data_IF_560456375924
#
_entry.id   IF_560456375924
#
_cell.length_a   1.000
_cell.length_b   1.000
_cell.length_c   1.000
_cell.angle_alpha   90.00
_cell.angle_beta   90.00
_cell.angle_gamma   90.00
#
_symmetry.space_group_name_H-M   'P 1'
#
loop_
_entity.id
_entity.type
_entity.pdbx_description
1 polymer ?
#
# COMPACT_ATOMS: atom_id res chain seq x y z
N UNK A 1 21.91 3.76 -53.29
CA UNK A 1 21.28 3.52 -51.78
C UNK A 1 22.43 4.24 -50.83
N UNK A 2 22.06 5.15 -50.52
CA UNK A 2 22.55 5.84 -48.97
C UNK A 2 21.69 6.44 -48.18
N UNK A 3 21.66 5.42 -47.24
CA UNK A 3 20.40 6.62 -45.93
C UNK A 3 20.33 5.37 -44.56
N UNK A 4 20.29 3.74 -45.17
CA UNK A 4 19.99 2.80 -43.92
C UNK A 4 21.57 2.02 -43.69
N UNK A 5 21.85 2.42 -42.39
CA UNK A 5 22.98 2.08 -41.62
C UNK A 5 23.05 0.95 -40.82
N UNK A 6 21.87 0.79 -40.34
CA UNK A 6 20.96 -0.59 -40.12
C UNK A 6 20.04 -1.11 -39.79
N UNK A 7 19.81 -2.50 -40.93
CA UNK A 7 18.14 -2.74 -40.73
C UNK A 7 18.69 -4.45 -40.00
N UNK A 8 18.54 -4.69 -39.04
CA UNK A 8 18.78 -6.29 -38.38
C UNK A 8 16.75 -6.91 -38.67
N UNK A 9 16.53 -8.36 -39.13
CA UNK A 9 15.55 -8.71 -39.05
C UNK A 9 15.89 -10.03 -39.07
N UNK A 10 15.15 -10.67 -37.99
CA UNK A 10 15.88 -12.23 -37.47
C UNK A 10 14.41 -12.91 -36.83
N UNK A 11 13.66 -13.10 -38.50
CA UNK A 11 13.26 -15.27 -38.11
C UNK A 11 11.85 -14.84 -39.38
N UNK A 12 12.73 -15.01 -40.37
CA UNK A 12 12.18 -15.88 -41.98
C UNK A 12 13.67 -15.75 -42.64
N UNK A 13 12.95 -16.90 -43.77
CA UNK A 13 13.57 -17.00 -44.95
C UNK A 13 13.50 -16.51 -45.55
N UNK A 14 14.07 -14.94 -45.85
CA UNK A 14 13.14 -13.47 -47.15
C UNK A 14 14.36 -14.05 -47.71
N UNK A 15 14.61 -15.00 -49.23
CA UNK A 15 15.55 -14.34 -50.09
C UNK A 15 15.40 -13.42 -50.97
N UNK A 16 14.57 -12.35 -50.44
CA UNK A 16 15.02 -11.19 -51.36
C UNK A 16 14.00 -9.81 -50.82
N UNK A 17 14.62 -8.86 -50.37
CA UNK A 17 14.09 -7.87 -49.75
C UNK A 17 13.52 -6.93 -50.58
N UNK A 18 12.27 -6.46 -50.77
CA UNK A 18 11.75 -5.75 -51.68
C UNK A 18 11.88 -4.05 -50.87
N UNK A 19 12.58 -3.26 -52.13
CA UNK A 19 12.74 -1.78 -51.91
C UNK A 19 11.54 -0.95 -51.56
N UNK A 20 11.81 -1.17 -49.55
CA UNK A 20 10.40 -0.14 -49.13
C UNK A 20 10.73 1.03 -49.26
N UNK A 21 10.39 2.13 -50.19
CA UNK A 21 10.75 3.36 -50.14
C UNK A 21 10.47 4.58 -49.24
N UNK A 22 9.94 3.91 -47.87
CA UNK A 22 9.70 4.76 -46.83
C UNK A 22 10.70 4.94 -45.96
N UNK A 23 11.57 4.49 -46.03
CA UNK A 23 13.06 4.46 -44.71
C UNK A 23 13.86 5.96 -45.40
N UNK A 24 13.88 6.10 -46.00
CA UNK A 24 14.63 7.37 -46.73
C UNK A 24 13.85 8.48 -46.35
N UNK A 25 12.74 8.76 -45.54
CA UNK A 25 12.07 10.17 -45.70
C UNK A 25 12.63 10.70 -44.19
N UNK A 26 13.48 11.36 -43.68
CA UNK A 26 14.01 12.09 -42.27
C UNK A 26 12.92 12.92 -41.74
N UNK A 27 11.33 12.42 -42.16
CA UNK A 27 10.10 12.53 -41.13
C UNK A 27 9.89 11.76 -39.77
N UNK A 28 10.53 10.67 -39.79
CA UNK A 28 11.25 9.45 -38.86
C UNK A 28 12.12 9.78 -37.56
N UNK A 29 13.19 10.83 -38.11
CA UNK A 29 14.52 10.74 -37.57
C UNK A 29 15.27 10.04 -37.82
N UNK A 30 16.94 9.86 -37.10
CA UNK A 30 17.39 8.39 -37.10
C UNK A 30 17.40 7.19 -36.22
N UNK A 31 15.78 6.68 -36.61
CA UNK A 31 15.69 5.97 -35.31
C UNK A 31 16.31 4.68 -35.90
N UNK A 32 16.94 3.85 -34.81
CA UNK A 32 17.13 2.78 -34.76
C UNK A 32 16.03 1.45 -34.02
N UNK A 33 15.40 0.84 -35.13
CA UNK A 33 14.34 0.16 -34.31
C UNK A 33 15.03 -1.32 -34.37
N UNK A 34 14.48 -1.78 -33.00
CA UNK A 34 15.30 -3.36 -32.53
C UNK A 34 13.27 -4.01 -32.37
N UNK A 35 13.81 -4.63 -33.47
CA UNK A 35 12.13 -5.80 -34.05
C UNK A 35 12.22 -6.64 -32.84
N UNK A 36 13.27 -7.22 -32.61
CA UNK A 36 12.97 -8.55 -31.76
C UNK A 36 14.40 -8.92 -30.91
N UNK A 37 14.12 -9.49 -29.49
CA UNK A 37 15.44 -10.40 -28.87
C UNK A 37 15.59 -11.52 -29.56
N UNK A 38 16.01 -11.87 -30.80
CA UNK A 38 15.97 -13.05 -31.40
C UNK A 38 16.75 -14.08 -30.35
N UNK A 39 16.85 -15.46 -30.84
CA UNK A 39 16.95 -16.47 -29.84
C UNK A 39 18.35 -16.49 -29.92
N UNK A 40 19.36 -16.33 -29.02
CA UNK A 40 20.95 -16.42 -29.16
C UNK A 40 21.56 -17.60 -29.89
N UNK A 41 20.99 -18.65 -29.80
CA UNK A 41 20.86 -20.19 -30.50
C UNK A 41 21.22 -20.32 -32.00
N UNK A 42 20.37 -19.06 -32.51
CA UNK A 42 19.88 -18.77 -34.35
C UNK A 42 21.27 -18.03 -35.33
N UNK A 43 22.41 -17.75 -33.82
CA UNK A 43 23.31 -16.73 -34.53
C UNK A 43 24.53 -17.72 -34.52
N UNK A 44 25.85 -17.69 -35.76
CA UNK A 44 27.10 -18.51 -35.29
C UNK A 44 28.30 -17.58 -33.83
N UNK A 45 27.65 -15.95 -34.06
CA UNK A 45 28.50 -15.01 -33.18
C UNK A 45 27.13 -14.76 -32.20
N UNK A 46 26.82 -14.87 -31.09
CA UNK A 46 26.01 -14.23 -29.82
C UNK A 46 26.49 -12.83 -29.87
N UNK A 47 25.56 -11.65 -30.20
CA UNK A 47 25.86 -9.86 -29.91
C UNK A 47 25.22 -10.38 -28.39
N UNK A 48 26.60 -9.85 -27.75
CA UNK A 48 26.16 -9.25 -26.61
C UNK A 48 26.67 -7.77 -26.56
N UNK A 49 26.21 -7.61 -25.61
CA UNK A 49 25.66 -5.92 -25.13
C UNK A 49 26.07 -5.94 -23.02
N UNK A 50 27.07 -5.03 -23.60
CA UNK A 50 27.66 -4.80 -21.93
C UNK A 50 26.94 -4.23 -21.32
N UNK A 51 26.04 -3.07 -21.70
CA UNK A 51 25.41 -2.04 -21.23
C UNK A 51 23.84 -2.58 -21.30
N UNK A 52 23.33 -3.23 -21.77
CA UNK A 52 22.10 -4.38 -21.74
C UNK A 52 21.37 -5.03 -21.10
N UNK A 53 20.87 -4.95 -20.14
CA UNK A 53 19.89 -6.32 -19.87
C UNK A 53 18.82 -6.57 -21.11
N UNK A 54 18.48 -6.16 -21.91
CA UNK A 54 17.42 -6.72 -23.24
C UNK A 54 17.94 -6.44 -24.13
N UNK A 55 16.87 -6.51 -25.19
CA UNK A 55 17.56 -6.41 -26.42
C UNK A 55 18.07 -5.32 -27.00
N UNK A 56 19.02 -5.58 -27.55
CA UNK A 56 20.24 -4.30 -28.07
C UNK A 56 20.30 -4.23 -29.78
N UNK A 57 20.74 -3.11 -30.06
CA UNK A 57 21.36 -3.63 -31.61
C UNK A 57 22.90 -3.05 -31.60
N UNK A 58 23.57 -3.55 -32.40
CA UNK A 58 24.92 -3.36 -33.06
C UNK A 58 24.83 -2.13 -32.35
N UNK A 59 24.57 -1.21 -32.26
CA UNK A 59 25.13 0.18 -31.21
C UNK A 59 25.05 0.33 -30.30
N UNK A 60 24.87 -1.14 -29.48
CA UNK A 60 24.28 -1.09 -28.07
C UNK A 60 23.13 0.19 -27.63
N UNK A 61 22.32 0.35 -28.54
CA UNK A 61 21.25 1.08 -27.78
C UNK A 61 19.82 -0.06 -27.35
N UNK A 62 19.31 -0.24 -26.04
CA UNK A 62 18.62 -0.82 -25.71
C UNK A 62 17.01 -0.96 -25.90
N UNK A 63 16.60 -1.70 -25.88
CA UNK A 63 14.44 -1.29 -25.83
C UNK A 63 13.76 -2.06 -24.63
N UNK A 64 13.46 -1.41 -24.24
CA UNK A 64 12.73 -0.09 -24.34
C UNK A 64 13.57 1.28 -24.02
N UNK A 65 13.38 2.14 -24.87
CA UNK A 65 14.23 3.54 -24.63
C UNK A 65 13.20 4.41 -23.32
N UNK A 66 12.54 4.27 -22.91
CA UNK A 66 11.85 4.93 -22.35
C UNK A 66 11.66 4.59 -20.66
N UNK A 67 12.45 5.62 -20.04
CA UNK A 67 12.81 5.36 -18.70
C UNK A 67 10.96 4.86 -18.33
N UNK A 68 10.38 4.46 -17.29
CA UNK A 68 9.68 4.06 -16.18
C UNK A 68 9.43 5.39 -15.55
N UNK A 69 7.90 6.08 -15.81
CA UNK A 69 7.78 6.91 -14.04
C UNK A 69 8.52 6.66 -13.24
N UNK A 70 8.69 5.80 -13.21
CA UNK A 70 9.33 5.22 -11.68
C UNK A 70 10.98 5.24 -11.88
N UNK A 71 11.73 4.65 -12.59
CA UNK A 71 12.94 5.75 -12.49
C UNK A 71 13.66 6.78 -13.06
N UNK A 72 12.38 7.55 -13.74
CA UNK A 72 12.41 9.13 -13.63
C UNK A 72 12.80 9.90 -12.24
N UNK A 73 12.03 9.17 -11.05
CA UNK A 73 12.09 9.21 -9.55
C UNK A 73 13.21 8.61 -9.17
N UNK A 74 13.81 7.92 -9.97
CA UNK A 74 15.25 7.52 -9.28
C UNK A 74 14.84 6.37 -8.67
N UNK A 75 13.75 5.90 -8.57
CA UNK A 75 13.42 4.23 -7.79
C UNK A 75 13.73 3.42 -8.57
N UNK A 76 14.35 2.38 -9.15
CA UNK A 76 15.23 1.64 -10.26
C UNK A 76 14.85 0.74 -9.37
N UNK A 77 13.63 0.25 -8.09
CA UNK A 77 13.64 -0.93 -7.35
C UNK A 77 12.49 -1.02 -6.49
N UNK A 78 11.60 -1.73 -6.93
CA UNK A 78 10.02 -1.52 -6.54
C UNK A 78 9.80 -1.64 -5.20
N UNK A 79 10.60 -3.03 -4.82
CA UNK A 79 11.26 -3.19 -3.20
C UNK A 79 11.62 -1.86 -2.58
N UNK A 80 12.66 -1.21 -2.43
CA UNK A 80 13.25 0.28 -2.44
C UNK A 80 11.34 1.11 -2.11
N UNK A 81 10.83 1.15 -3.19
CA UNK A 81 9.77 2.64 -3.26
C UNK A 81 8.53 1.86 -2.73
N UNK A 82 8.80 0.71 -1.99
CA UNK A 82 7.62 0.13 -1.10
C UNK A 82 8.16 0.59 0.13
N UNK A 83 9.43 -0.09 0.55
CA UNK A 83 9.48 1.11 1.68
C UNK A 83 9.86 1.96 2.05
N UNK A 84 9.89 2.84 1.14
CA UNK A 84 9.84 4.47 0.95
C UNK A 84 8.60 4.67 1.47
N UNK A 85 7.45 4.23 0.29
CA UNK A 85 5.92 4.40 0.93
C UNK A 85 5.55 3.86 2.12
N UNK A 86 5.87 2.98 2.74
CA UNK A 86 5.75 2.18 4.25
C UNK A 86 6.37 3.83 4.87
N UNK A 87 7.09 3.89 5.01
CA UNK A 87 8.12 4.69 6.06
C UNK A 87 7.22 5.82 5.89
N UNK A 88 6.82 6.72 4.98
CA UNK A 88 5.86 7.94 5.01
C UNK A 88 4.79 7.22 5.15
N UNK A 89 4.01 6.16 5.13
CA UNK A 89 2.64 6.36 6.16
C UNK A 89 2.84 5.88 7.04
N UNK A 90 4.01 5.07 8.16
CA UNK A 90 4.04 5.08 9.70
C UNK A 90 4.36 6.63 10.33
N UNK A 91 5.29 7.59 8.84
CA UNK A 91 6.02 8.76 9.76
C UNK A 91 4.39 9.55 9.89
N UNK A 92 3.26 9.57 8.89
CA UNK A 92 2.17 10.27 8.80
C UNK A 92 1.08 9.71 10.14
N UNK A 93 1.16 8.34 10.29
CA UNK A 93 0.53 7.50 11.54
C UNK A 93 0.93 8.33 12.58
N UNK A 94 2.21 8.33 12.94
CA UNK A 94 2.61 8.47 13.91
C UNK A 94 2.94 10.20 14.16
N UNK A 95 2.79 10.92 13.57
CA UNK A 95 2.69 12.28 13.52
C UNK A 95 1.52 12.65 13.92
N UNK A 96 0.21 12.27 13.22
CA UNK A 96 -1.16 12.29 13.26
C UNK A 96 -1.66 11.85 14.78
N UNK A 97 -0.57 10.48 15.44
CA UNK A 97 -0.95 10.05 16.91
C UNK A 97 -0.41 10.85 17.73
N UNK A 98 0.99 11.70 17.38
CA UNK A 98 1.61 12.81 18.17
C UNK A 98 0.69 13.87 18.07
N UNK A 99 0.07 14.61 17.53
CA UNK A 99 -0.47 15.77 17.29
C UNK A 99 -1.89 15.77 17.60
N UNK A 100 -2.52 14.14 17.71
CA UNK A 100 -3.65 14.11 18.63
C UNK A 100 -3.92 14.14 20.19
N UNK A 101 -2.07 13.59 20.69
CA UNK A 101 -2.08 13.18 21.78
C UNK A 101 -1.72 14.87 22.24
N UNK A 102 -0.91 15.28 21.66
CA UNK A 102 -1.00 17.24 22.22
C UNK A 102 -2.06 17.50 22.24
N UNK A 103 -2.97 17.79 21.18
CA UNK A 103 -4.09 18.57 21.17
C UNK A 103 -4.88 18.15 22.43
N UNK A 104 -5.01 16.66 22.47
CA UNK A 104 -5.65 16.54 23.91
C UNK A 104 -5.28 16.68 25.03
N UNK A 105 -4.10 16.89 25.43
CA UNK A 105 -3.35 16.94 26.42
C UNK A 105 -3.21 18.62 26.56
N UNK A 106 -3.52 19.38 26.18
CA UNK A 106 -3.91 20.84 25.66
C UNK A 106 -5.65 20.97 26.27
N UNK A 107 -6.20 20.23 25.99
CA UNK A 107 -7.65 20.10 26.45
C UNK A 107 -7.79 20.14 27.65
N UNK A 108 -7.41 19.13 27.73
CA UNK A 108 -7.24 18.41 29.27
C UNK A 108 -6.83 19.56 30.54
N UNK A 109 -5.18 19.62 29.94
CA UNK A 109 -5.52 20.86 31.08
C UNK A 109 -5.80 22.01 31.26
N UNK A 110 -6.84 22.18 30.49
CA UNK A 110 -7.47 23.70 30.79
C UNK A 110 -8.50 24.01 31.54
N UNK A 111 -9.19 22.37 31.52
CA UNK A 111 -10.36 21.65 32.76
C UNK A 111 -10.41 21.50 33.69
N UNK A 112 -9.02 21.57 34.03
CA UNK A 112 -8.72 21.33 35.60
C UNK A 112 -8.46 22.38 36.37
N UNK A 113 -7.90 23.59 35.38
CA UNK A 113 -8.12 25.34 36.40
C UNK A 113 -8.97 26.24 36.27
N UNK A 114 -10.31 25.38 35.72
CA UNK A 114 -11.74 26.17 35.86
C UNK A 114 -12.68 25.32 37.29
N UNK A 115 -12.39 24.27 37.37
CA UNK A 115 -13.12 23.54 38.47
C UNK A 115 -12.79 23.96 40.13
N UNK A 116 -11.22 25.06 40.24
CA UNK A 116 -11.20 25.55 41.22
C UNK A 116 -11.49 26.91 41.61
N UNK A 117 -12.31 27.59 40.89
CA UNK A 117 -12.73 28.85 41.71
C UNK A 117 -14.78 28.90 41.18
N UNK A 118 -15.06 27.80 42.53
CA UNK A 118 -16.39 27.96 43.07
C UNK A 118 -16.68 28.92 43.71
N UNK A 119 -17.67 30.47 43.30
CA UNK A 119 -17.68 31.47 44.25
C UNK A 119 -18.46 30.57 45.41
N UNK A 120 -17.92 31.32 46.92
CA UNK A 120 -19.09 30.82 47.61
C UNK A 120 -20.50 31.34 47.32
N UNK A 121 -21.20 30.49 46.95
CA UNK A 121 -22.60 30.87 46.95
C UNK A 121 -23.40 30.99 48.63
N UNK A 122 -23.70 32.42 48.93
CA UNK A 122 -24.16 32.57 50.22
C UNK A 122 -25.82 32.52 50.18
N UNK A 123 -26.17 31.56 49.60
CA UNK A 123 -27.86 31.27 49.28
C UNK A 123 -28.43 30.16 50.34
N UNK A 124 -28.88 31.05 51.73
CA UNK A 124 -29.38 30.49 52.54
C UNK A 124 -31.11 31.24 52.58
N UNK A 125 -32.02 29.79 52.60
CA UNK A 125 -33.66 29.92 53.45
C UNK A 125 -34.09 28.92 52.31
N UNK A 126 -33.99 27.51 52.63
CA UNK A 126 -35.43 27.18 52.00
C UNK A 126 -35.18 25.67 53.08
N UNK A 127 -36.45 25.24 53.93
CA UNK A 127 -36.63 24.60 54.65
C UNK A 127 -37.78 23.33 54.32
N UNK A 128 -36.53 22.58 53.20
CA UNK A 128 -37.15 21.48 53.01
C UNK A 128 -36.30 20.19 53.06
N UNK A 129 -36.87 19.48 53.63
CA UNK A 129 -36.14 17.82 54.31
C UNK A 129 -34.90 17.97 54.15
N UNK A 130 -34.08 17.72 55.46
CA UNK A 130 -32.41 17.62 55.15
C UNK A 130 -32.34 16.04 54.88
N UNK A 131 -31.94 15.79 53.69
CA UNK A 131 -31.04 14.60 53.08
C UNK A 131 -30.22 14.82 53.33
N UNK A 132 -29.25 14.23 53.87
CA UNK A 132 -27.82 13.93 53.68
C UNK A 132 -27.28 14.47 52.35
N UNK A 133 -26.37 15.62 52.40
CA UNK A 133 -25.31 16.18 51.25
C UNK A 133 -24.57 15.10 50.49
N UNK A 134 -24.04 14.42 51.57
CA UNK A 134 -23.06 13.46 51.63
C UNK A 134 -23.26 12.14 50.73
N UNK A 135 -25.10 11.56 50.80
CA UNK A 135 -25.48 10.65 49.96
C UNK A 135 -25.63 10.73 48.36
N UNK A 136 -26.38 12.31 48.26
CA UNK A 136 -26.41 12.69 46.98
C UNK A 136 -24.66 13.10 46.04
N UNK A 137 -24.09 13.34 46.52
CA UNK A 137 -22.49 13.25 46.12
C UNK A 137 -22.06 11.86 45.42
N UNK A 138 -22.33 10.78 46.46
CA UNK A 138 -22.01 9.64 46.14
C UNK A 138 -22.74 9.12 44.84
N UNK A 139 -24.02 9.28 45.25
CA UNK A 139 -24.72 8.25 44.17
C UNK A 139 -24.43 9.07 42.59
N UNK A 140 -23.94 10.48 42.72
CA UNK A 140 -23.52 11.39 41.29
C UNK A 140 -22.27 10.54 40.48
N UNK A 141 -21.25 10.51 41.58
CA UNK A 141 -19.90 9.83 41.28
C UNK A 141 -19.87 8.42 40.68
N UNK A 142 -20.94 7.90 41.64
CA UNK A 142 -21.08 6.53 40.92
C UNK A 142 -22.09 5.89 39.86
N UNK A 143 -23.04 7.47 39.21
CA UNK A 143 -23.57 6.83 38.39
C UNK A 143 -22.71 8.06 36.43
N UNK A 144 -21.83 9.00 37.30
CA UNK A 144 -20.84 8.76 36.15
C UNK A 144 -19.86 8.01 36.04
N UNK A 145 -19.36 6.88 36.81
CA UNK A 145 -18.47 6.30 36.98
C UNK A 145 -18.86 4.77 35.80
N UNK A 146 -19.85 4.38 36.26
CA UNK A 146 -21.20 3.54 35.60
C UNK A 146 -21.58 3.93 34.30
N UNK A 147 -21.60 5.06 34.00
CA UNK A 147 -21.90 5.93 32.60
C UNK A 147 -20.72 5.80 31.81
N UNK A 148 -19.49 6.33 32.03
CA UNK A 148 -17.88 6.06 31.36
C UNK A 148 -17.33 4.39 31.40
N UNK A 149 -17.71 3.34 32.00
CA UNK A 149 -17.42 2.15 32.34
C UNK A 149 -18.42 1.61 30.35
N UNK A 150 -19.86 1.93 30.97
CA UNK A 150 -20.29 1.28 29.36
C UNK A 150 -20.18 2.02 28.26
N UNK A 151 -19.40 3.17 28.11
CA UNK A 151 -19.04 3.80 27.28
C UNK A 151 -17.90 2.94 26.32
N UNK A 152 -16.87 2.61 27.59
CA UNK A 152 -15.90 1.98 27.22
C UNK A 152 -15.85 0.77 26.85
N UNK A 153 -17.31 -0.10 27.23
CA UNK A 153 -17.21 -1.10 26.60
C UNK A 153 -18.13 -1.07 25.30
N UNK A 154 -19.10 -0.36 24.72
CA UNK A 154 -19.55 -0.04 23.79
C UNK A 154 -18.46 -0.22 23.17
N UNK A 155 -17.84 0.73 23.47
CA UNK A 155 -16.51 1.04 22.10
C UNK A 155 -15.49 0.06 21.89
N UNK A 156 -15.38 -0.82 22.70
CA UNK A 156 -14.85 -2.43 22.55
C UNK A 156 -15.59 -3.00 21.80
N UNK A 157 -16.82 -3.06 21.91
CA UNK A 157 -17.62 -4.09 21.40
C UNK A 157 -17.45 -3.96 19.57
N UNK A 158 -17.64 -2.19 19.67
CA UNK A 158 -17.62 -1.64 18.24
C UNK A 158 -16.06 -1.97 17.56
N UNK A 159 -15.18 -1.95 17.79
CA UNK A 159 -14.03 -2.03 17.77
C UNK A 159 -13.96 -3.18 17.12
N UNK A 160 -14.48 -4.10 17.81
CA UNK A 160 -14.21 -5.50 17.62
C UNK A 160 -15.26 -6.16 16.54
N UNK A 161 -16.36 -5.70 16.15
CA UNK A 161 -17.24 -5.61 15.25
C UNK A 161 -16.55 -4.98 13.98
N UNK A 162 -16.01 -3.88 13.94
CA UNK A 162 -15.42 -3.78 12.80
C UNK A 162 -13.93 -4.27 12.08
N UNK A 163 -13.31 -4.75 12.94
CA UNK A 163 -12.15 -5.66 12.63
C UNK A 163 -13.01 -7.69 12.00
N UNK A 164 -13.99 -7.37 12.70
CA UNK A 164 -14.63 -8.50 12.45
C UNK A 164 -13.99 -9.49 13.24
N UNK A 165 -14.77 -10.66 14.03
CA UNK A 165 -14.91 -11.23 15.23
C UNK A 165 -14.05 -12.63 15.24
N UNK A 166 -13.72 -12.65 13.94
CA UNK A 166 -12.84 -13.97 13.38
C UNK A 166 -12.09 -13.47 12.52
N UNK A 167 -11.81 -12.11 12.89
CA UNK A 167 -10.62 -11.85 12.25
C UNK A 167 -9.01 -11.58 13.07
N UNK A 168 -8.21 -12.24 12.31
CA UNK A 168 -6.89 -12.70 13.33
C UNK A 168 -5.81 -11.08 14.01
N UNK A 169 -6.64 -10.07 13.37
CA UNK A 169 -6.23 -9.08 13.93
C UNK A 169 -6.63 -8.82 15.41
N UNK A 170 -8.48 -9.33 15.66
CA UNK A 170 -8.92 -9.44 16.71
C UNK A 170 -8.19 -9.12 18.21
N UNK A 171 -7.14 -10.37 17.58
CA UNK A 171 -6.13 -10.64 18.64
C UNK A 171 -5.39 -9.37 19.55
N UNK A 172 -4.71 -8.61 18.42
CA UNK A 172 -4.25 -7.66 18.95
C UNK A 172 -4.96 -6.06 19.57
N UNK A 173 -6.21 -6.39 19.56
CA UNK A 173 -6.97 -5.43 20.38
C UNK A 173 -7.69 -5.75 21.42
N UNK A 174 -7.91 -7.32 21.80
CA UNK A 174 -8.12 -8.16 23.09
C UNK A 174 -7.76 -7.50 24.18
N UNK A 175 -8.30 -7.29 24.97
CA UNK A 175 -7.80 -7.28 26.79
C UNK A 175 -6.96 -8.35 27.37
N UNK A 176 -7.68 -9.32 26.98
CA UNK A 176 -6.77 -10.94 27.54
C UNK A 176 -6.33 -11.99 26.84
N UNK A 177 -5.21 -11.04 25.75
CA UNK A 177 -4.03 -11.68 24.80
C UNK A 177 -3.40 -12.45 25.60
N UNK A 178 -3.15 -13.96 25.54
CA UNK A 178 -2.83 -14.61 25.91
C UNK A 178 -1.29 -14.33 25.61
N UNK A 179 0.13 -14.94 26.15
CA UNK A 179 1.14 -14.51 25.24
C UNK A 179 0.90 -15.12 23.67
N UNK A 180 0.25 -16.24 24.27
CA UNK A 180 0.22 -17.60 22.79
C UNK A 180 -0.31 -16.98 21.43
N UNK A 181 -1.68 -15.88 21.74
CA UNK A 181 -2.54 -15.52 20.96
C UNK A 181 -1.75 -14.44 20.24
N UNK A 182 -1.09 -13.53 20.92
CA UNK A 182 0.19 -12.49 20.46
C UNK A 182 0.81 -13.36 19.33
N UNK A 183 1.42 -14.10 20.14
CA UNK A 183 2.20 -14.66 18.62
C UNK A 183 1.72 -15.08 17.68
N UNK A 184 0.83 -15.87 17.84
CA UNK A 184 0.13 -15.74 16.71
C UNK A 184 -0.04 -14.74 15.33
N UNK A 185 -0.86 -13.58 16.34
CA UNK A 185 -0.96 -12.22 15.14
C UNK A 185 0.11 -11.83 14.64
N UNK A 186 1.00 -11.82 15.31
CA UNK A 186 2.82 -11.63 14.96
C UNK A 186 3.17 -12.73 13.54
N UNK A 187 2.59 -14.00 13.80
CA UNK A 187 3.29 -14.88 13.07
C UNK A 187 2.14 -14.57 11.78
N UNK A 188 0.93 -14.55 11.87
CA UNK A 188 0.19 -14.27 10.25
C UNK A 188 0.91 -13.09 10.03
N UNK A 189 0.89 -11.89 10.80
CA UNK A 189 1.65 -10.67 9.53
C UNK A 189 2.73 -10.89 9.13
N UNK A 190 3.90 -11.76 9.68
CA UNK A 190 4.91 -11.87 9.37
C UNK A 190 5.29 -12.95 7.82
N UNK A 191 4.04 -13.54 8.31
CA UNK A 191 3.79 -14.75 6.69
C UNK A 191 3.13 -13.92 5.92
N UNK A 192 1.68 -12.62 5.97
CA UNK A 192 1.47 -12.26 4.80
C UNK A 192 2.21 -11.36 3.99
N UNK A 193 3.55 -10.21 5.31
CA UNK A 193 4.74 -9.67 4.62
C UNK A 193 5.63 -10.33 3.77
N UNK A 194 6.27 -11.67 4.34
CA UNK A 194 6.52 -12.30 3.35
C UNK A 194 6.47 -12.83 2.21
N UNK A 195 4.87 -12.97 2.13
CA UNK A 195 3.91 -13.18 1.05
C UNK A 195 4.32 -12.45 0.02
N UNK A 196 4.12 -10.96 0.51
CA UNK A 196 3.57 -10.00 -0.40
C UNK A 196 4.95 -9.94 -0.92
N UNK A 197 6.34 -9.82 -0.27
CA UNK A 197 7.67 -9.12 -0.81
C UNK A 197 7.76 -10.47 -1.59
N UNK A 198 7.42 -11.84 -1.70
CA UNK A 198 7.59 -12.46 -2.65
C UNK A 198 7.09 -12.22 -4.13
N UNK A 199 6.17 -11.50 -3.91
CA UNK A 199 5.32 -11.62 -5.18
C UNK A 199 5.83 -10.21 -5.54
N UNK A 200 6.30 -9.02 -4.59
CA UNK A 200 7.37 -8.27 -5.29
C UNK A 200 8.85 -8.22 -5.99
N UNK A 201 9.65 -9.37 -5.48
CA UNK A 201 10.32 -10.35 -5.84
C UNK A 201 9.86 -10.78 -7.46
N UNK A 202 8.92 -11.56 -7.52
CA UNK A 202 8.03 -12.02 -8.53
C UNK A 202 8.11 -10.81 -9.76
N UNK A 203 7.38 -9.83 -9.05
CA UNK A 203 7.30 -8.79 -10.04
C UNK A 203 8.57 -7.92 -10.80
N UNK A 204 9.35 -8.25 -10.34
CA UNK A 204 10.86 -7.78 -10.66
C UNK A 204 11.75 -8.89 -11.26
N UNK A 205 11.59 -9.75 -11.51
CA UNK A 205 11.98 -10.71 -12.23
C UNK A 205 12.80 -10.52 -13.52
N UNK A 206 13.61 -10.20 -14.18
CA UNK A 206 14.09 -10.11 -15.04
C UNK A 206 14.06 -10.81 -16.41
N UNK A 207 13.71 -10.64 -17.21
CA UNK A 207 13.22 -11.20 -18.50
C UNK A 207 14.03 -11.92 -19.19
N UNK A 208 15.22 -11.46 -18.58
CA UNK A 208 16.45 -12.57 -19.16
C UNK A 208 16.70 -13.68 -18.40
N UNK A 209 15.72 -14.38 -17.48
CA UNK A 209 15.43 -15.65 -17.38
C UNK A 209 14.84 -16.51 -17.70
N UNK A 210 15.34 -16.97 -19.02
CA UNK A 210 14.53 -18.49 -19.18
C UNK A 210 13.45 -19.17 -18.53
N UNK A 211 13.30 -18.86 -17.18
CA UNK A 211 12.44 -19.65 -16.45
C UNK A 211 11.47 -18.98 -15.72
N UNK A 212 11.48 -17.82 -16.26
CA UNK A 212 10.26 -16.83 -15.83
C UNK A 212 9.08 -17.11 -16.72
N UNK A 213 8.00 -17.36 -16.51
CA UNK A 213 6.23 -17.54 -16.61
C UNK A 213 6.04 -15.66 -17.27
N UNK A 214 6.85 -15.05 -17.75
CA UNK A 214 6.83 -13.47 -17.79
C UNK A 214 5.77 -13.77 -19.73
N UNK A 215 4.32 -13.44 -19.39
CA UNK A 215 3.54 -13.32 -20.51
C UNK A 215 4.39 -12.29 -21.23
N UNK A 216 4.47 -11.70 -22.42
CA UNK A 216 5.09 -10.93 -22.98
C UNK A 216 4.03 -10.15 -23.86
N UNK A 217 3.68 -8.89 -22.92
CA UNK A 217 2.67 -7.71 -23.22
C UNK A 217 2.67 -7.49 -24.66
N UNK A 218 3.41 -7.60 -25.34
CA UNK A 218 3.50 -6.90 -27.04
C UNK A 218 3.97 -8.41 -27.79
N UNK A 219 2.94 -9.00 -28.33
CA UNK A 219 3.02 -9.71 -29.88
C UNK A 219 3.52 -9.56 -30.57
N UNK A 220 4.54 -9.36 -31.49
CA UNK A 220 4.89 -9.06 -33.11
C UNK A 220 4.31 -10.58 -33.67
N UNK A 221 3.63 -10.43 -34.48
CA UNK A 221 3.44 -11.96 -34.99
C UNK A 221 3.98 -11.40 -37.02
N UNK A 222 4.90 -12.55 -37.65
CA UNK A 222 6.08 -12.65 -38.08
C UNK A 222 5.71 -11.79 -39.32
N UNK A 223 4.32 -11.67 -40.20
CA UNK A 223 3.93 -11.20 -40.94
C UNK A 223 3.68 -9.74 -40.75
N UNK A 224 3.50 -8.79 -39.59
CA UNK A 224 2.92 -7.36 -39.36
C UNK A 224 4.34 -6.56 -39.05
N UNK A 225 4.58 -5.39 -39.83
CA UNK A 225 5.31 -4.45 -39.26
C UNK A 225 5.39 -3.81 -37.77
N UNK A 226 3.61 -4.04 -37.35
CA UNK A 226 3.06 -3.08 -36.12
C UNK A 226 3.20 -4.81 -35.30
N UNK A 227 3.62 -4.54 -33.98
CA UNK A 227 3.66 -5.02 -32.86
C UNK A 227 2.38 -5.18 -32.03
N UNK A 228 1.56 -5.95 -31.84
CA UNK A 228 0.51 -5.63 -31.14
C UNK A 228 0.56 -5.81 -29.69
N UNK A 229 0.16 -4.51 -28.98
CA UNK A 229 0.38 -4.78 -27.44
C UNK A 229 -1.13 -6.02 -27.19
N UNK A 230 -1.15 -6.81 -26.48
CA UNK A 230 -1.76 -7.74 -26.07
C UNK A 230 -1.69 -7.84 -24.26
N UNK A 231 -1.38 -6.75 -24.00
CA UNK A 231 -2.21 -6.64 -22.97
C UNK A 231 -3.44 -6.70 -22.40
N UNK A 232 -3.80 -7.09 -21.66
CA UNK A 232 -5.63 -7.28 -21.28
C UNK A 232 -5.85 -6.31 -20.49
N UNK A 233 -4.86 -5.26 -20.17
CA UNK A 233 -4.84 -4.24 -19.24
C UNK A 233 -5.66 -3.34 -19.97
N UNK A 234 -7.21 -3.68 -20.19
CA UNK A 234 -7.98 -2.29 -20.88
C UNK A 234 -8.39 -1.96 -19.47
N UNK A 235 -8.59 -0.82 -19.61
CA UNK A 235 -9.43 0.42 -18.82
C UNK A 235 -10.56 -0.29 -17.76
N UNK A 236 -11.37 -0.78 -18.53
CA UNK A 236 -11.85 -1.76 -17.66
C UNK A 236 -11.90 -2.87 -16.86
N UNK A 237 -10.52 -3.39 -17.55
CA UNK A 237 -9.57 -4.45 -16.63
C UNK A 237 -9.42 -3.55 -15.10
N UNK A 238 -8.62 -2.17 -15.14
CA UNK A 238 -8.28 -1.70 -13.98
C UNK A 238 -9.61 -0.91 -13.63
N UNK A 239 -10.74 -0.90 -14.04
CA UNK A 239 -12.10 -0.75 -12.81
C UNK A 239 -12.30 -1.68 -12.04
N UNK A 240 -12.43 -2.74 -12.87
CA UNK A 240 -12.32 -3.95 -12.38
C UNK A 240 -11.87 -4.19 -11.34
N UNK A 241 -10.60 -4.21 -11.26
CA UNK A 241 -9.58 -4.55 -10.17
C UNK A 241 -9.64 -3.67 -8.90
N UNK A 242 -9.70 -2.34 -9.51
CA UNK A 242 -10.22 -1.36 -8.55
C UNK A 242 -11.39 -1.31 -7.64
N UNK A 243 -12.27 -1.87 -8.25
CA UNK A 243 -13.66 -2.66 -7.73
C UNK A 243 -13.64 -3.71 -6.68
N UNK A 244 -12.58 -4.40 -7.30
CA UNK A 244 -12.44 -5.97 -6.53
C UNK A 244 -11.19 -5.75 -4.99
N UNK A 245 -10.40 -4.84 -5.38
CA UNK A 245 -9.34 -4.45 -4.36
C UNK A 245 -10.55 -3.52 -3.15
N UNK A 246 -10.85 -2.58 -3.64
CA UNK A 246 -12.07 -2.10 -2.73
C UNK A 246 -12.73 -2.89 -1.72
N UNK A 247 -13.65 -3.50 -2.71
CA UNK A 247 -14.50 -4.44 -2.28
C UNK A 247 -13.87 -5.26 -0.49
N UNK A 248 -12.63 -5.78 -1.37
CA UNK A 248 -11.98 -6.92 -0.13
C UNK A 248 -10.98 -5.96 0.06
N UNK A 249 -10.88 -4.80 0.58
CA UNK A 249 -9.47 -4.68 1.83
C UNK A 249 -10.38 -3.64 1.83
N UNK A 250 -10.87 -2.35 1.53
CA UNK A 250 -11.64 -1.57 1.94
C UNK A 250 -12.24 -1.77 3.21
N UNK A 251 -12.83 -3.05 3.88
CA UNK A 251 -13.21 -2.99 5.14
C UNK A 251 -12.15 -2.85 5.97
N UNK A 252 -11.05 -4.05 5.97
CA UNK A 252 -9.96 -3.31 6.64
C UNK A 252 -9.40 -1.86 6.78
N UNK A 253 -9.46 -1.20 5.44
CA UNK A 253 -8.69 0.37 6.02
C UNK A 253 -9.64 0.53 6.42
N UNK A 254 -11.17 0.46 6.50
CA UNK A 254 -12.17 1.34 7.09
C UNK A 254 -12.16 0.98 8.62
N UNK A 255 -11.55 -0.33 9.01
CA UNK A 255 -11.48 -0.78 10.67
C UNK A 255 -10.40 -0.27 10.80
N UNK A 256 -9.45 -0.24 10.08
CA UNK A 256 -7.73 -0.29 10.68
C UNK A 256 -8.08 1.57 11.17
N UNK A 257 -8.10 2.25 10.47
CA UNK A 257 -8.29 3.63 10.14
C UNK A 257 -8.87 3.54 11.81
N UNK A 258 -10.40 3.69 11.60
CA UNK A 258 -11.19 3.55 12.82
C UNK A 258 -10.20 3.03 14.17
N UNK A 259 -9.71 1.92 14.32
CA UNK A 259 -8.22 1.69 15.54
C UNK A 259 -7.69 2.61 15.88
N UNK A 260 -6.87 3.71 14.72
CA UNK A 260 -6.22 4.40 14.59
C UNK A 260 -6.82 5.76 15.59
N UNK A 261 -8.21 5.97 14.66
CA UNK A 261 -8.96 7.06 15.38
C UNK A 261 -8.99 6.83 16.89
N UNK A 262 -9.62 5.73 17.38
CA UNK A 262 -10.08 5.53 18.33
C UNK A 262 -8.89 5.25 19.61
N UNK A 263 -7.91 5.20 18.87
CA UNK A 263 -6.32 4.97 19.81
C UNK A 263 -6.12 6.80 20.12
N UNK A 264 -6.77 7.12 19.57
CA UNK A 264 -6.26 8.70 20.26
C UNK A 264 -7.63 9.25 21.03
N UNK A 265 -8.59 8.71 21.44
CA UNK A 265 -9.48 9.00 22.35
C UNK A 265 -9.16 8.75 23.67
N UNK A 266 -8.74 9.60 24.36
CA UNK A 266 -8.73 9.61 25.93
C UNK A 266 -9.69 9.14 26.95
N UNK A 267 -10.56 8.85 26.46
CA UNK A 267 -10.84 7.75 27.39
C UNK A 267 -10.56 6.24 27.72
N UNK A 268 -9.46 5.84 27.13
CA UNK A 268 -8.65 4.62 27.47
C UNK A 268 -7.61 4.89 28.07
N UNK A 269 -7.08 3.73 29.04
CA UNK A 269 -5.72 3.41 29.62
C UNK A 269 -4.66 3.53 28.25
N UNK A 270 -4.04 4.09 28.67
CA UNK A 270 -2.31 4.48 27.83
C UNK A 270 -1.94 2.77 27.15
N UNK A 271 -2.19 1.97 27.70
CA UNK A 271 -1.62 0.48 26.92
C UNK A 271 -2.71 -0.22 26.33
N UNK A 272 -3.68 0.37 26.58
CA UNK A 272 -4.74 0.46 25.26
C UNK A 272 -4.77 1.01 23.94
N UNK A 273 -4.94 2.21 24.06
CA UNK A 273 -4.32 3.00 23.15
C UNK A 273 -3.22 2.45 22.20
N UNK A 274 -1.77 2.29 23.03
CA UNK A 274 -0.97 2.12 22.12
C UNK A 274 -1.37 0.48 21.43
N UNK A 275 -2.24 -0.42 21.99
CA UNK A 275 -2.68 -1.66 21.23
C UNK A 275 -3.35 -1.34 20.08
N UNK A 276 -4.39 -0.55 20.46
CA UNK A 276 -5.19 -0.01 19.03
C UNK A 276 -4.57 0.72 18.09
N UNK A 277 -3.78 1.42 18.09
CA UNK A 277 -2.77 2.03 17.74
C UNK A 277 -1.84 1.28 16.78
N UNK A 278 -1.16 0.31 17.35
CA UNK A 278 -0.42 -0.80 16.24
C UNK A 278 -1.20 -1.42 15.84
N UNK A 279 -1.76 -2.17 16.23
CA UNK A 279 -3.10 -3.29 16.02
C UNK A 279 -3.68 -2.05 14.46
N UNK A 280 -4.52 -1.16 14.35
CA UNK A 280 -4.90 -0.21 13.44
C UNK A 280 -3.53 0.04 11.92
N UNK A 281 -2.39 0.48 12.84
CA UNK A 281 -1.49 0.93 12.01
C UNK A 281 -0.85 -1.00 11.04
N UNK A 282 -0.94 -1.68 11.41
CA UNK A 282 -0.11 -2.70 11.45
C UNK A 282 -1.29 -3.50 9.93
N UNK A 283 -2.59 -3.17 10.53
CA UNK A 283 -3.92 -4.00 9.58
C UNK A 283 -3.98 -2.54 8.23
N UNK A 284 -3.84 -1.14 8.38
CA UNK A 284 -3.95 -0.31 7.46
C UNK A 284 -2.55 -0.28 6.72
N UNK A 285 -1.26 -1.04 7.19
CA UNK A 285 0.06 -1.04 6.76
C UNK A 285 -0.10 -2.33 5.69
N UNK A 286 -0.78 -3.30 6.18
CA UNK A 286 -0.76 -4.79 5.10
C UNK A 286 -1.55 -4.65 4.09
N UNK A 287 -3.07 -3.61 4.50
CA UNK A 287 -3.99 -3.35 3.13
C UNK A 287 -3.28 -2.79 1.90
N UNK A 288 -2.38 -1.41 2.61
CA UNK A 288 -1.79 -0.74 1.86
C UNK A 288 -0.70 -1.40 0.85
N UNK A 289 -0.11 -2.44 1.31
CA UNK A 289 0.63 -3.32 0.82
C UNK A 289 0.26 -4.02 -0.40
N UNK A 290 -0.53 -4.77 0.37
CA UNK A 290 -1.21 -5.72 -0.82
C UNK A 290 -1.91 -4.89 -2.13
N UNK A 291 -2.61 -3.72 -2.03
CA UNK A 291 -2.75 -2.92 -2.26
C UNK A 291 -1.58 -2.51 -3.68
N UNK A 292 -0.71 -1.90 -3.15
CA UNK A 292 0.78 -1.89 -4.49
C UNK A 292 1.02 -2.91 -4.79
N UNK A 293 1.39 -4.37 -3.65
CA UNK A 293 1.63 -5.03 -4.87
C UNK A 293 1.15 -5.55 -6.06
N UNK A 294 -0.31 -5.55 -5.85
CA UNK A 294 -1.28 -6.23 -6.72
C UNK A 294 -1.37 -5.30 -7.94
N UNK A 295 -1.14 -3.44 -7.34
CA UNK A 295 -1.10 -3.02 -8.59
C UNK A 295 0.66 -2.96 -9.27
N UNK A 296 1.37 -2.96 -8.52
CA UNK A 296 2.63 -3.03 -9.51
C UNK A 296 2.84 -4.46 -10.12
N UNK A 297 2.11 -5.83 -9.56
CA UNK A 297 2.08 -7.21 -10.57
C UNK A 297 1.39 -7.37 -11.56
N UNK A 298 0.12 -6.11 -11.45
CA UNK A 298 -0.80 -6.28 -12.68
C UNK A 298 -0.36 -5.39 -13.88
N UNK A 299 1.11 -4.42 -13.25
CA UNK A 299 1.72 -3.34 -14.37
C UNK A 299 2.58 -3.90 -15.40
N UNK A 300 3.68 -5.16 -14.03
CA UNK A 300 4.35 -5.57 -14.63
C UNK A 300 4.28 -6.57 -15.77
#
# INVERSE_FOLDING_TARGET
MKGLQLLQLQSNRITEIPAIARLNSDEYGRSTFVKDCGVPSAFEKVLECKNCTMCCNANDNCYPQEKTRVDEWGLTDYGISAVVFFACFVAVCCLSFCLFYAYYKRKHSTSKTSEETMPAEDDMTRDDEAKDPSQKMKTREQKDQVAHELALKKDHEDALKQIGDKSVYSYFVSEHTTKWQALVAVATLITQITLLALFIKASEAKLQDDKTELQFTWLCPRDADVCKNTSDLTYFGWVCFSLLMFANLGTDLIGGAKLIYNSSQARHSFGRRIRCFFGGMGLCSITLLALYVSTVYNKA
#
